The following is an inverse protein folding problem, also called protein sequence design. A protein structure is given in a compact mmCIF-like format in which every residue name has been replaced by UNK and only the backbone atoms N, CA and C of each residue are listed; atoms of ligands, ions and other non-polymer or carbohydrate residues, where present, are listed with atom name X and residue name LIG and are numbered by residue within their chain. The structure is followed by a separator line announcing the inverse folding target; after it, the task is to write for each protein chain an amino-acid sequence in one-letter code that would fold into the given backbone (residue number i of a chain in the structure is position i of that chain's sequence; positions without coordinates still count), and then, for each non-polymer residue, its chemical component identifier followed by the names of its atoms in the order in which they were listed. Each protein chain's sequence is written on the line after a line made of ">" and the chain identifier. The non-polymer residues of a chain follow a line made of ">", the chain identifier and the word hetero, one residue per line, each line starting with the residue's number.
data_IF_540530936770
#
_entry.id   IF_540530936770
#
_cell.length_a   1.000
_cell.length_b   1.000
_cell.length_c   1.000
_cell.angle_alpha   90.00
_cell.angle_beta   90.00
_cell.angle_gamma   90.00
#
_symmetry.space_group_name_H-M   'P 1'
#
loop_
_entity.id
_entity.type
_entity.pdbx_description
1 polymer ?
#
# COMPACT_ATOMS: atom_id res chain seq x y z
N UNK A 1 1.84 35.66 -49.37
CA UNK A 1 0.80 34.43 -48.79
C UNK A 1 1.31 35.07 -47.07
N UNK A 2 2.16 34.64 -46.26
CA UNK A 2 2.50 34.30 -45.08
C UNK A 2 2.28 35.44 -44.28
N UNK A 3 2.47 36.98 -44.74
CA UNK A 3 1.29 37.96 -43.97
C UNK A 3 0.04 38.01 -43.23
N UNK A 4 -0.80 37.09 -44.35
CA UNK A 4 -2.22 36.53 -43.82
C UNK A 4 -2.43 35.78 -42.82
N UNK A 5 -1.20 35.21 -43.11
CA UNK A 5 -1.56 33.40 -41.68
C UNK A 5 -1.02 34.35 -40.56
N UNK A 6 0.13 34.93 -40.47
CA UNK A 6 0.25 35.76 -38.97
C UNK A 6 -0.75 37.15 -38.24
N UNK A 7 -1.25 38.00 -39.34
CA UNK A 7 -2.59 38.40 -39.33
C UNK A 7 -3.42 37.32 -38.04
N UNK A 8 -3.90 36.36 -38.92
CA UNK A 8 -5.34 35.35 -38.67
C UNK A 8 -4.94 34.78 -37.29
N UNK A 9 -3.28 34.59 -37.19
CA UNK A 9 -2.51 33.35 -35.96
C UNK A 9 -2.57 34.86 -34.82
N UNK A 10 -2.36 35.66 -34.77
CA UNK A 10 -2.65 36.97 -34.12
C UNK A 10 -3.42 37.47 -33.68
N UNK A 11 -4.92 37.12 -34.37
CA UNK A 11 -6.06 37.61 -34.11
C UNK A 11 -6.80 36.55 -33.05
N UNK A 12 -6.23 35.13 -34.04
CA UNK A 12 -7.10 33.82 -32.61
C UNK A 12 -5.84 34.01 -31.88
N UNK A 13 -4.94 34.52 -31.33
CA UNK A 13 -3.97 35.08 -30.15
C UNK A 13 -4.52 36.01 -29.47
N UNK A 14 -5.53 36.62 -29.73
CA UNK A 14 -6.35 37.77 -28.92
C UNK A 14 -6.96 36.92 -27.93
N UNK A 15 -6.04 37.27 -26.38
CA UNK A 15 -6.48 36.39 -25.10
C UNK A 15 -8.03 37.16 -24.77
N UNK A 16 -8.69 35.87 -24.91
CA UNK A 16 -9.92 36.09 -24.55
C UNK A 16 -10.40 37.49 -22.94
N UNK A 17 -11.31 38.26 -23.51
CA UNK A 17 -11.39 39.15 -21.94
C UNK A 17 -11.37 38.50 -20.85
N UNK A 18 -10.10 38.42 -19.88
CA UNK A 18 -10.51 37.62 -18.82
C UNK A 18 -11.96 37.83 -18.09
N UNK A 19 -12.59 37.10 -18.31
CA UNK A 19 -13.92 37.50 -17.33
C UNK A 19 -12.88 37.26 -15.71
N UNK A 20 -12.75 38.57 -14.90
CA UNK A 20 -12.08 38.58 -13.47
C UNK A 20 -13.15 37.61 -12.50
N UNK A 21 -12.82 36.79 -12.59
CA UNK A 21 -12.77 35.69 -11.72
C UNK A 21 -12.71 36.13 -10.42
N UNK A 22 -13.52 36.09 -9.49
CA UNK A 22 -14.02 37.32 -8.35
C UNK A 22 -12.17 35.97 -7.52
N UNK A 23 -11.70 37.31 -6.95
CA UNK A 23 -10.23 36.77 -6.52
C UNK A 23 -11.14 35.67 -4.66
N UNK A 24 -12.20 35.76 -4.79
CA UNK A 24 -12.75 34.98 -3.69
C UNK A 24 -12.74 33.88 -4.14
N UNK A 25 -13.21 33.40 -5.51
CA UNK A 25 -13.37 32.25 -5.75
C UNK A 25 -11.97 31.32 -6.55
N UNK A 26 -10.90 32.56 -6.83
CA UNK A 26 -9.84 31.65 -7.18
C UNK A 26 -9.05 31.35 -5.70
N UNK A 27 -9.30 32.28 -4.73
CA UNK A 27 -8.96 31.60 -3.40
C UNK A 27 -9.13 30.22 -2.80
N UNK A 28 -10.61 30.16 -3.41
CA UNK A 28 -11.46 28.60 -2.71
C UNK A 28 -11.07 27.79 -3.73
N UNK A 29 -10.50 28.03 -5.46
CA UNK A 29 -10.12 26.53 -6.11
C UNK A 29 -8.56 26.01 -5.26
N UNK A 30 -8.09 27.31 -5.16
CA UNK A 30 -6.44 27.18 -5.00
C UNK A 30 -6.56 26.05 -3.31
N UNK A 31 -7.35 26.80 -2.46
CA UNK A 31 -7.47 25.39 -1.05
C UNK A 31 -8.15 24.36 -1.23
N UNK A 32 -8.79 24.12 -2.32
CA UNK A 32 -9.43 23.05 -2.92
C UNK A 32 -8.32 22.25 -3.26
N UNK A 33 -7.29 22.53 -4.18
CA UNK A 33 -5.88 21.86 -4.80
C UNK A 33 -5.38 21.41 -4.01
N UNK A 34 -4.93 22.59 -2.80
CA UNK A 34 -4.07 22.54 -2.04
C UNK A 34 -4.72 21.20 -0.51
N UNK A 35 -5.62 21.22 -0.29
CA UNK A 35 -6.46 19.96 -0.12
C UNK A 35 -6.15 18.88 -0.36
N UNK A 36 -5.83 18.67 -1.67
CA UNK A 36 -6.21 17.63 -2.72
C UNK A 36 -4.39 17.33 -2.48
N UNK A 37 -3.47 18.20 -3.02
CA UNK A 37 -2.32 18.12 -2.75
C UNK A 37 -1.96 17.65 -1.73
N UNK A 38 -2.41 17.65 -0.33
CA UNK A 38 -1.90 17.23 1.29
C UNK A 38 -2.84 15.79 0.98
N UNK A 39 -4.04 15.81 1.01
CA UNK A 39 -4.47 14.25 0.72
C UNK A 39 -3.66 13.50 0.23
N UNK A 40 -3.48 13.78 -1.09
CA UNK A 40 -2.21 12.48 -2.32
C UNK A 40 -1.30 12.24 -1.62
N UNK A 41 -0.38 13.83 -1.13
CA UNK A 41 0.46 13.46 -0.05
C UNK A 41 1.08 12.47 0.85
N UNK A 42 -0.17 12.37 1.58
CA UNK A 42 -0.70 11.58 2.93
C UNK A 42 -0.54 10.15 2.69
N UNK A 43 -1.38 9.99 1.84
CA UNK A 43 -1.59 8.47 0.99
C UNK A 43 0.05 8.11 0.38
N UNK A 44 -0.05 9.31 -0.22
CA UNK A 44 1.85 8.32 -0.85
C UNK A 44 2.60 8.24 0.56
N UNK A 45 2.63 8.91 1.28
CA UNK A 45 3.73 8.48 2.30
C UNK A 45 3.22 7.33 3.59
N UNK A 46 1.93 7.25 3.44
CA UNK A 46 1.68 6.12 4.28
C UNK A 46 1.43 4.69 3.39
N UNK A 47 1.35 4.80 1.66
CA UNK A 47 1.87 3.52 1.24
C UNK A 47 2.90 3.18 0.89
N UNK A 48 4.08 4.26 1.13
CA UNK A 48 5.30 4.04 0.88
C UNK A 48 5.70 2.84 2.74
N UNK A 49 5.40 3.79 3.43
CA UNK A 49 5.71 3.23 4.86
C UNK A 49 4.82 1.67 5.14
N UNK A 50 4.01 1.18 4.48
CA UNK A 50 3.25 0.42 4.95
C UNK A 50 3.86 -1.07 3.86
N UNK A 51 4.44 -0.53 2.58
CA UNK A 51 5.64 -1.20 1.98
C UNK A 51 6.44 -1.39 2.45
N UNK A 52 7.45 -0.71 3.04
CA UNK A 52 8.49 -0.93 4.14
C UNK A 52 8.45 -1.75 5.04
N UNK A 53 7.10 -1.27 5.92
CA UNK A 53 7.16 -2.21 7.09
C UNK A 53 6.73 -3.34 6.85
N UNK A 54 5.67 -3.64 5.19
CA UNK A 54 5.21 -5.22 5.00
C UNK A 54 7.11 -6.10 4.47
N UNK A 55 7.76 -5.64 3.59
CA UNK A 55 9.01 -5.95 3.31
C UNK A 55 9.84 -6.39 4.70
N UNK A 56 9.76 -5.40 5.81
CA UNK A 56 10.19 -5.90 6.77
C UNK A 56 9.80 -7.27 7.61
N UNK A 57 8.91 -7.26 7.83
CA UNK A 57 8.48 -8.35 8.34
C UNK A 57 8.78 -9.58 7.72
N UNK A 58 8.05 -9.53 5.84
CA UNK A 58 7.89 -10.51 4.97
C UNK A 58 9.68 -10.76 5.04
N UNK A 59 10.73 -10.08 5.46
CA UNK A 59 11.86 -10.73 5.75
C UNK A 59 12.38 -11.06 6.57
N UNK A 60 11.75 -10.87 8.01
CA UNK A 60 12.07 -11.01 9.51
C UNK A 60 11.54 -12.49 9.55
N UNK A 61 10.33 -12.69 9.15
CA UNK A 61 9.68 -14.19 8.99
C UNK A 61 10.27 -15.10 8.06
N UNK A 62 10.70 -14.64 6.87
CA UNK A 62 11.80 -15.38 6.10
C UNK A 62 12.54 -16.25 6.71
N UNK A 63 13.67 -15.22 7.08
CA UNK A 63 14.63 -15.70 8.08
C UNK A 63 14.66 -16.61 9.35
N UNK A 64 13.41 -16.36 9.76
CA UNK A 64 12.89 -17.14 11.26
C UNK A 64 12.82 -18.75 10.82
N UNK A 65 11.70 -18.27 9.40
CA UNK A 65 11.80 -20.21 8.97
C UNK A 65 12.70 -20.69 8.10
N UNK A 66 13.41 -20.00 7.41
CA UNK A 66 14.62 -20.34 6.13
C UNK A 66 16.16 -20.23 6.93
N UNK A 67 16.15 -19.59 8.14
CA UNK A 67 17.77 -19.35 8.19
C UNK A 67 18.44 -20.29 8.67
N UNK A 68 19.91 -20.42 7.93
CA UNK A 68 20.40 -21.55 7.85
C UNK A 68 20.60 -21.72 9.58
N UNK A 69 20.54 -21.19 10.76
CA UNK A 69 20.27 -21.13 12.14
C UNK A 69 19.71 -21.83 12.35
N UNK A 70 18.49 -22.03 11.80
CA UNK A 70 17.46 -23.41 12.15
C UNK A 70 17.88 -24.81 11.72
N UNK A 71 18.90 -24.83 10.90
CA UNK A 71 19.11 -26.04 10.34
C UNK A 71 20.44 -26.15 11.49
N UNK A 72 20.82 -25.70 11.85
CA UNK A 72 21.90 -25.99 13.00
C UNK A 72 21.42 -25.99 14.73
N UNK A 73 19.48 -25.48 14.36
CA UNK A 73 19.22 -25.79 15.70
C UNK A 73 18.44 -27.31 15.64
N UNK A 74 18.22 -27.56 14.68
CA UNK A 74 17.55 -28.83 14.63
C UNK A 74 18.80 -30.16 14.54
N UNK A 75 19.67 -29.70 13.63
CA UNK A 75 20.96 -30.44 14.12
C UNK A 75 21.84 -30.83 15.55
N UNK A 76 21.19 -30.07 16.58
CA UNK A 76 21.66 -30.05 17.95
C UNK A 76 22.11 -31.91 18.08
N UNK A 77 21.15 -32.73 17.99
CA UNK A 77 21.44 -34.30 17.90
C UNK A 77 23.17 -34.21 17.07
N UNK A 78 24.07 -33.76 16.39
CA UNK A 78 25.08 -34.10 16.56
C UNK A 78 26.01 -33.09 17.08
N UNK A 79 25.55 -32.59 17.98
CA UNK A 79 26.90 -32.02 19.60
C UNK A 79 27.29 -32.98 20.36
N UNK A 80 28.19 -33.92 20.84
CA UNK A 80 27.89 -34.49 21.85
C UNK A 80 28.74 -33.79 23.06
N UNK A 81 29.07 -32.41 22.81
CA UNK A 81 29.63 -31.90 24.07
C UNK A 81 29.38 -31.00 24.42
N UNK A 82 28.38 -31.38 26.13
CA UNK A 82 28.20 -30.61 26.97
C UNK A 82 28.12 -28.77 27.23
N UNK A 83 29.51 -28.84 27.08
CA UNK A 83 29.82 -27.53 26.69
C UNK A 83 29.60 -26.56 25.72
N UNK A 84 29.38 -27.76 24.36
CA UNK A 84 28.95 -26.48 23.28
C UNK A 84 27.53 -26.44 23.53
N UNK A 85 26.87 -27.67 23.92
CA UNK A 85 25.12 -27.34 24.01
C UNK A 85 24.97 -25.81 25.18
N UNK A 86 25.93 -25.99 26.37
CA UNK A 86 25.41 -24.60 26.86
C UNK A 86 25.62 -23.18 25.88
N UNK A 87 26.93 -23.09 25.45
CA UNK A 87 27.14 -22.10 24.59
C UNK A 87 26.01 -21.73 23.55
N UNK A 88 25.89 -22.44 22.91
CA UNK A 88 24.54 -22.72 21.90
C UNK A 88 23.09 -21.98 22.67
N UNK A 89 23.06 -22.66 23.50
CA UNK A 89 21.65 -22.22 24.16
C UNK A 89 21.85 -20.62 24.84
N UNK A 90 22.44 -20.35 24.93
CA UNK A 90 23.33 -19.11 25.72
C UNK A 90 23.03 -17.96 24.23
N UNK A 91 23.36 -18.76 23.35
CA UNK A 91 23.60 -17.77 22.15
C UNK A 91 21.84 -17.92 21.52
N UNK A 92 21.16 -18.89 21.58
CA UNK A 92 19.66 -19.19 21.37
C UNK A 92 18.76 -18.04 22.11
N UNK A 93 19.41 -17.98 23.52
CA UNK A 93 18.46 -17.45 24.29
C UNK A 93 18.48 -15.65 24.04
N UNK A 94 19.81 -15.51 23.80
CA UNK A 94 19.96 -14.05 23.54
C UNK A 94 19.41 -13.33 21.61
N UNK A 95 19.20 -14.37 20.94
CA UNK A 95 19.02 -14.42 19.50
C UNK A 95 17.63 -15.13 19.36
N UNK A 96 16.51 -15.24 20.36
CA UNK A 96 15.29 -15.11 20.63
C UNK A 96 14.45 -14.04 20.98
N UNK A 97 15.30 -13.06 21.61
CA UNK A 97 14.82 -11.53 22.06
C UNK A 97 14.81 -10.42 20.79
N UNK A 98 14.29 -9.46 20.38
CA UNK A 98 14.42 -8.29 19.67
C UNK A 98 14.20 -7.11 20.98
N UNK A 99 15.01 -6.79 20.95
CA UNK A 99 14.95 -5.10 21.93
C UNK A 99 14.70 -4.35 20.99
N UNK A 100 13.34 -3.52 21.24
CA UNK A 100 13.35 -2.06 20.57
C UNK A 100 14.05 -1.12 21.03
N UNK A 101 15.22 -0.09 20.66
CA UNK A 101 16.19 0.63 21.75
C UNK A 101 15.30 1.63 21.92
N UNK A 102 14.42 2.23 20.82
CA UNK A 102 13.12 3.78 21.52
C UNK A 102 12.15 3.72 22.24
N UNK A 103 11.67 2.03 22.60
CA UNK A 103 10.71 1.70 23.55
C UNK A 103 11.35 0.94 25.07
N UNK A 104 12.52 0.23 24.87
CA UNK A 104 12.71 -0.58 25.75
C UNK A 104 11.99 -1.53 26.00
N UNK A 105 11.05 -2.13 25.13
CA UNK A 105 10.69 -3.20 25.14
C UNK A 105 11.32 -4.05 24.31
N UNK A 106 11.41 -5.70 25.02
CA UNK A 106 12.01 -7.19 24.14
C UNK A 106 10.49 -7.55 24.26
N UNK A 107 10.72 -8.46 22.91
CA UNK A 107 9.83 -9.32 22.30
C UNK A 107 10.30 -10.40 22.12
N UNK A 108 9.86 -11.75 22.21
CA UNK A 108 10.11 -13.32 21.45
C UNK A 108 9.89 -12.58 19.69
N UNK A 109 11.64 -13.30 19.44
CA UNK A 109 11.01 -13.22 17.89
C UNK A 109 9.71 -14.12 17.66
N UNK A 110 9.32 -14.81 18.01
CA UNK A 110 7.93 -15.41 17.82
C UNK A 110 6.62 -14.74 17.98
N UNK A 111 7.27 -13.41 19.07
CA UNK A 111 6.25 -12.67 18.93
C UNK A 111 5.81 -11.25 18.18
N UNK A 112 7.05 -11.57 17.31
CA UNK A 112 7.39 -10.18 16.02
C UNK A 112 5.96 -10.64 15.31
N UNK A 113 5.56 -11.46 14.82
CA UNK A 113 4.79 -11.73 13.78
C UNK A 113 3.13 -11.06 14.23
N UNK A 114 3.24 -11.56 15.41
CA UNK A 114 1.37 -10.73 16.22
C UNK A 114 1.72 -9.47 15.74
N UNK A 115 2.52 -9.08 16.68
CA UNK A 115 3.08 -7.35 16.78
C UNK A 115 3.16 -6.87 15.43
N UNK A 116 3.83 -7.24 14.48
CA UNK A 116 4.03 -7.01 12.90
C UNK A 116 2.19 -7.34 12.51
N UNK A 117 1.50 -8.01 12.65
CA UNK A 117 0.69 -8.03 11.77
C UNK A 117 -0.60 -7.07 12.39
N UNK A 118 -0.31 -7.12 13.78
CA UNK A 118 -1.12 -5.60 14.69
C UNK A 118 -1.27 -4.19 13.91
N UNK A 119 0.47 -4.10 13.98
CA UNK A 119 0.60 -2.60 13.53
C UNK A 119 0.67 -3.03 11.50
N UNK A 120 0.92 -3.87 11.03
CA UNK A 120 0.40 -3.60 9.70
C UNK A 120 -1.27 -3.31 9.30
N UNK A 121 -2.06 -3.95 10.07
CA UNK A 121 -3.71 -3.45 10.47
C UNK A 121 -3.93 -2.11 10.88
N UNK A 122 -3.14 -1.44 12.04
CA UNK A 122 -3.43 -0.40 11.72
C UNK A 122 -2.83 0.69 11.15
N UNK A 123 -1.81 0.51 10.55
CA UNK A 123 -1.26 1.26 9.29
C UNK A 123 -2.31 1.21 8.08
N UNK A 124 -2.48 0.05 7.44
CA UNK A 124 -3.32 -0.34 6.51
C UNK A 124 -4.43 0.64 6.69
N UNK A 125 -5.45 0.54 7.82
CA UNK A 125 -6.56 1.01 8.42
C UNK A 125 -6.31 2.88 7.77
N UNK A 126 -5.12 2.98 8.52
CA UNK A 126 -4.84 4.77 8.02
C UNK A 126 -4.35 4.99 6.93
N UNK A 127 -4.31 3.99 6.22
CA UNK A 127 -4.34 4.19 4.73
C UNK A 127 -5.56 4.37 3.95
N UNK A 128 -6.33 3.20 4.50
CA UNK A 128 -7.79 3.40 3.87
C UNK A 128 -8.53 4.96 4.26
N UNK A 129 -8.18 5.75 5.25
CA UNK A 129 -9.23 6.49 6.22
C UNK A 129 -8.35 7.99 4.63
N UNK A 130 -6.68 7.79 4.70
CA UNK A 130 -5.92 8.71 3.59
C UNK A 130 -6.67 8.52 2.05
N UNK A 131 -6.92 7.47 1.79
CA UNK A 131 -7.57 6.70 0.62
C UNK A 131 -8.80 7.40 0.26
N UNK A 132 -9.71 7.93 1.15
CA UNK A 132 -11.09 7.83 1.82
C UNK A 132 -11.24 9.42 1.52
N UNK A 133 -10.65 10.13 2.11
CA UNK A 133 -10.12 11.85 2.23
C UNK A 133 -10.23 12.18 0.80
N UNK A 134 -8.80 11.34 0.56
CA UNK A 134 -8.63 11.98 -1.20
C UNK A 134 -9.65 11.70 -1.89
N UNK A 135 -10.55 10.54 -1.84
CA UNK A 135 -11.55 10.88 -2.57
C UNK A 135 -12.74 11.32 -2.41
N UNK A 136 -13.14 12.29 -1.19
CA UNK A 136 -13.59 13.05 -0.75
C UNK A 136 -13.86 14.43 -1.69
N UNK A 137 -11.91 14.81 -1.84
CA UNK A 137 -11.97 15.77 -1.95
C UNK A 137 -12.29 16.27 -3.74
N UNK A 138 -11.60 15.20 -4.41
CA UNK A 138 -11.79 14.71 -5.80
C UNK A 138 -13.23 15.21 -5.98
N UNK A 139 -14.12 14.37 -5.03
CA UNK A 139 -15.80 14.01 -5.41
C UNK A 139 -16.00 16.05 -5.11
N UNK A 140 -15.90 16.24 -4.11
CA UNK A 140 -15.93 17.62 -3.98
C UNK A 140 -15.46 19.10 -5.37
N UNK A 141 -14.16 18.88 -5.66
CA UNK A 141 -13.58 19.19 -6.91
C UNK A 141 -14.44 18.89 -8.04
N UNK A 142 -14.93 18.15 -8.70
CA UNK A 142 -15.74 17.55 -9.64
C UNK A 142 -17.16 18.32 -9.74
N UNK A 143 -17.82 17.76 -8.48
CA UNK A 143 -19.27 18.92 -8.15
C UNK A 143 -18.86 20.23 -8.30
N UNK A 144 -17.74 20.96 -7.60
CA UNK A 144 -17.49 22.62 -8.54
C UNK A 144 -17.37 22.63 -9.94
N UNK A 145 -16.29 21.73 -10.82
CA UNK A 145 -15.81 21.85 -12.18
C UNK A 145 -17.23 21.85 -12.50
N UNK A 146 -18.07 20.98 -12.26
CA UNK A 146 -19.63 21.01 -13.19
C UNK A 146 -20.57 21.78 -13.08
N UNK A 147 -20.50 22.53 -11.62
CA UNK A 147 -21.14 23.83 -11.46
C UNK A 147 -20.74 24.99 -12.07
N UNK A 148 -19.17 24.73 -12.32
CA UNK A 148 -18.82 26.22 -13.05
C UNK A 148 -18.85 26.32 -14.62
N UNK A 149 -20.11 27.45 -14.89
CA UNK A 149 -19.65 27.39 -16.83
C UNK A 149 -18.50 28.24 -17.38
N UNK A 150 -17.22 28.27 -16.29
CA UNK A 150 -15.92 28.64 -17.04
C UNK A 150 -15.16 27.49 -17.17
N UNK A 151 -14.85 27.67 -18.79
CA UNK A 151 -13.56 26.42 -19.03
C UNK A 151 -12.39 26.22 -18.44
N UNK A 152 -11.99 27.66 -18.17
CA UNK A 152 -11.01 27.73 -17.41
C UNK A 152 -10.55 27.45 -16.14
N UNK A 153 -11.65 27.21 -15.46
CA UNK A 153 -11.62 26.66 -14.21
C UNK A 153 -11.49 25.16 -14.11
N UNK A 154 -12.41 24.50 -15.22
CA UNK A 154 -12.55 23.27 -15.32
C UNK A 154 -11.04 22.16 -15.69
N UNK A 155 -10.10 23.05 -16.65
CA UNK A 155 -9.22 22.97 -17.06
C UNK A 155 -8.19 23.08 -15.88
N UNK A 156 -8.00 24.19 -15.11
CA UNK A 156 -7.72 24.40 -14.26
C UNK A 156 -7.42 23.74 -12.71
N UNK A 157 -8.76 23.12 -12.44
CA UNK A 157 -8.76 22.08 -11.64
C UNK A 157 -8.40 20.39 -11.98
N UNK A 158 -8.85 20.07 -13.21
CA UNK A 158 -8.48 19.14 -13.91
C UNK A 158 -6.93 18.89 -13.70
N UNK A 159 -6.27 19.54 -14.25
CA UNK A 159 -4.46 19.78 -14.42
C UNK A 159 -3.61 19.83 -13.46
N UNK A 160 -4.77 20.79 -11.96
CA UNK A 160 -4.10 20.13 -10.93
C UNK A 160 -4.32 19.36 -10.28
N UNK A 161 -5.47 18.34 -10.25
CA UNK A 161 -5.27 17.19 -10.09
C UNK A 161 -4.29 16.26 -10.58
N UNK A 162 -4.80 16.15 -12.39
CA UNK A 162 -3.72 14.91 -12.78
C UNK A 162 -2.50 14.85 -12.84
N UNK A 163 -1.59 16.22 -12.92
CA UNK A 163 -0.59 15.98 -12.57
C UNK A 163 0.40 15.90 -11.62
N UNK A 164 -0.95 15.53 -9.85
CA UNK A 164 -0.34 15.33 -8.87
C UNK A 164 -0.64 13.94 -8.55
N UNK A 165 -1.34 13.19 -9.37
CA UNK A 165 -1.75 11.81 -9.39
C UNK A 165 -1.25 10.95 -9.57
N UNK A 166 0.13 10.31 -8.86
CA UNK A 166 0.74 9.49 -8.92
C UNK A 166 -0.13 8.01 -9.44
N UNK A 167 -0.38 7.79 -8.69
CA UNK A 167 -1.30 6.21 -8.86
C UNK A 167 -2.42 6.25 -9.45
N UNK A 168 -3.06 7.45 -10.01
CA UNK A 168 -4.07 7.30 -10.61
C UNK A 168 -4.35 7.69 -12.26
N UNK A 169 -3.08 7.98 -12.85
CA UNK A 169 -2.69 8.56 -14.41
C UNK A 169 -2.18 6.66 -15.15
N UNK A 170 -3.94 6.68 -14.82
CA UNK A 170 -4.59 6.43 -16.32
C UNK A 170 -5.71 6.79 -17.11
N UNK A 171 -5.14 8.56 -17.12
CA UNK A 171 -6.20 9.21 -18.04
C UNK A 171 -5.12 8.88 -19.42
N UNK A 172 -6.48 8.82 -20.59
CA UNK A 172 -6.22 8.49 -21.82
C UNK A 172 -4.97 9.57 -22.37
N UNK A 173 -5.30 10.87 -21.73
CA UNK A 173 -4.18 12.03 -22.25
C UNK A 173 -2.80 11.09 -21.85
N UNK A 174 -2.32 10.26 -21.09
CA UNK A 174 -0.67 9.62 -20.89
C UNK A 174 -0.19 8.44 -22.03
N UNK A 175 -1.57 7.99 -23.05
CA UNK A 175 -1.23 6.99 -23.86
C UNK A 175 -0.39 6.95 -24.83
N UNK A 176 0.00 8.09 -25.62
CA UNK A 176 0.48 9.12 -26.78
C UNK A 176 1.75 7.84 -26.49
N UNK A 177 2.42 7.12 -25.93
CA UNK A 177 3.57 6.04 -26.48
C UNK A 177 3.23 4.32 -25.25
N UNK A 178 2.02 4.42 -25.17
CA UNK A 178 2.28 3.48 -23.94
C UNK A 178 1.81 1.82 -24.63
N UNK A 179 2.33 1.66 -25.62
CA UNK A 179 2.23 -0.02 -25.75
C UNK A 179 3.30 -0.75 -24.93
N UNK A 180 3.84 -0.07 -24.02
CA UNK A 180 5.30 -1.14 -23.45
C UNK A 180 5.72 -0.68 -21.99
N UNK A 181 4.47 -0.16 -21.54
CA UNK A 181 4.70 -0.13 -20.50
C UNK A 181 3.67 -0.41 -18.85
N UNK A 182 3.30 -1.71 -19.13
CA UNK A 182 2.19 -2.51 -18.48
C UNK A 182 3.00 -3.27 -16.98
N UNK A 183 4.22 -3.04 -16.95
CA UNK A 183 4.68 -3.75 -15.86
C UNK A 183 4.96 -3.22 -14.89
N UNK A 184 4.91 -1.56 -15.00
CA UNK A 184 5.14 -0.74 -13.60
C UNK A 184 3.35 -0.66 -13.09
N UNK A 185 2.59 -0.73 -13.94
CA UNK A 185 1.10 -0.93 -13.11
C UNK A 185 0.78 -2.34 -13.00
N UNK A 186 1.52 -3.42 -13.12
CA UNK A 186 1.25 -4.55 -12.08
C UNK A 186 1.89 -4.63 -10.80
N UNK A 187 3.52 -4.11 -10.78
CA UNK A 187 4.27 -3.87 -9.62
C UNK A 187 3.44 -3.06 -9.07
N UNK A 188 2.97 -1.75 -9.06
CA UNK A 188 1.93 -1.36 -8.13
C UNK A 188 0.82 -1.89 -7.51
N UNK A 189 0.00 -2.91 -8.68
CA UNK A 189 -0.95 -3.37 -7.95
C UNK A 189 -0.75 -4.37 -7.22
N UNK A 190 0.67 -4.88 -7.39
CA UNK A 190 1.45 -6.52 -6.30
C UNK A 190 1.64 -5.42 -5.03
N UNK A 191 2.32 -4.36 -5.21
CA UNK A 191 2.43 -3.45 -3.87
C UNK A 191 1.05 -3.09 -3.24
N UNK A 192 0.01 -3.17 -3.91
CA UNK A 192 -1.19 -2.88 -3.63
C UNK A 192 -1.65 -4.08 -2.01
N UNK A 193 -1.62 -5.10 -2.93
CA UNK A 193 -2.04 -6.84 -2.53
C UNK A 193 -1.19 -7.06 -1.74
N UNK A 194 0.03 -6.08 -1.45
CA UNK A 194 0.93 -6.61 -0.19
C UNK A 194 0.24 -6.37 1.02
N UNK A 195 -1.05 -5.78 1.01
CA UNK A 195 -1.78 -5.58 2.60
C UNK A 195 -2.55 -6.87 2.74
N UNK A 196 -2.71 -8.11 1.48
CA UNK A 196 -3.45 -9.28 1.86
C UNK A 196 -2.34 -10.40 2.32
N UNK A 197 -1.45 -10.33 0.21
CA UNK A 197 -0.40 -11.43 0.71
C UNK A 197 0.14 -11.32 1.53
N UNK A 198 0.85 -10.38 2.36
CA UNK A 198 1.54 -10.39 3.98
C UNK A 198 0.56 -11.48 4.85
N UNK A 199 -0.45 -10.91 5.52
CA UNK A 199 -0.82 -12.18 6.45
C UNK A 199 -1.12 -13.18 5.82
N UNK A 200 -1.64 -13.78 4.64
CA UNK A 200 -1.87 -14.73 4.40
C UNK A 200 -0.25 -15.74 3.99
N UNK A 201 0.73 -15.06 4.10
CA UNK A 201 2.02 -15.77 3.57
C UNK A 201 2.50 -15.83 5.24
N UNK A 202 2.35 -15.00 6.06
CA UNK A 202 2.38 -15.69 7.37
C UNK A 202 1.70 -16.66 8.23
N UNK A 203 0.11 -16.62 7.43
CA UNK A 203 -0.18 -17.84 7.68
C UNK A 203 0.27 -19.06 6.98
N UNK A 204 0.33 -18.98 5.82
CA UNK A 204 1.28 -20.02 5.33
C UNK A 204 2.75 -20.82 5.76
N UNK A 205 3.56 -19.79 6.42
CA UNK A 205 4.36 -19.85 7.11
C UNK A 205 4.76 -20.64 8.14
N UNK A 206 3.46 -20.28 9.15
CA UNK A 206 2.87 -21.30 10.17
C UNK A 206 2.60 -22.37 9.71
N UNK A 207 1.64 -22.69 8.80
CA UNK A 207 1.23 -23.53 8.71
C UNK A 207 2.41 -24.86 7.91
N UNK A 208 3.70 -23.96 7.54
CA UNK A 208 4.29 -25.45 7.00
C UNK A 208 5.31 -25.19 8.07
N UNK A 209 5.48 -24.58 8.96
CA UNK A 209 6.48 -24.69 9.87
C UNK A 209 5.42 -26.16 10.73
N UNK A 210 4.13 -26.07 10.93
CA UNK A 210 3.34 -27.23 11.60
C UNK A 210 3.84 -28.54 10.74
N UNK A 211 3.65 -28.56 9.63
CA UNK A 211 3.50 -29.54 8.47
C UNK A 211 5.02 -30.24 8.26
N UNK A 212 6.43 -29.34 8.58
CA UNK A 212 7.52 -30.34 9.07
C UNK A 212 8.16 -30.50 10.33
N UNK A 213 7.50 -29.76 11.55
CA UNK A 213 7.61 -30.38 13.05
C UNK A 213 6.77 -31.76 13.29
N UNK A 214 5.35 -31.57 12.36
CA UNK A 214 4.89 -33.57 12.24
C UNK A 214 5.02 -34.25 11.29
N UNK A 215 6.96 -34.59 11.85
CA UNK A 215 7.61 -35.68 10.78
C UNK A 215 6.61 -36.89 10.99
N UNK A 216 6.84 -37.54 10.06
CA UNK A 216 6.27 -39.06 9.86
C UNK A 216 7.31 -39.72 10.29
N UNK A 217 7.05 -40.83 11.36
CA UNK A 217 7.95 -42.22 12.33
C UNK A 217 8.16 -43.11 10.39
N UNK A 218 8.94 -44.00 11.21
CA UNK A 218 9.21 -44.84 10.03
C UNK A 218 7.52 -45.63 9.43
N UNK A 219 7.07 -46.19 10.81
CA UNK A 219 5.76 -46.63 11.02
C UNK A 219 4.56 -45.70 10.11
N UNK A 220 5.14 -44.87 9.41
CA UNK A 220 3.90 -44.14 8.72
C UNK A 220 3.04 -43.29 10.05
N UNK A 221 3.16 -42.96 11.01
CA UNK A 221 2.38 -42.24 11.95
C UNK A 221 3.09 -41.23 12.46
N UNK A 222 2.02 -39.93 11.80
CA UNK A 222 2.48 -38.64 12.20
C UNK A 222 2.82 -38.40 13.82
N UNK A 223 4.02 -37.72 13.83
CA UNK A 223 4.32 -37.29 15.01
C UNK A 223 4.47 -36.14 15.76
N UNK A 224 3.74 -35.91 16.19
CA UNK A 224 3.37 -34.40 16.65
C UNK A 224 4.08 -34.33 18.25
N UNK A 225 5.66 -33.95 17.83
CA UNK A 225 6.57 -33.95 18.57
C UNK A 225 6.51 -32.51 19.66
N UNK A 226 5.14 -31.84 19.66
CA UNK A 226 5.43 -30.42 19.72
C UNK A 226 4.28 -30.66 21.60
N UNK A 227 5.03 -30.14 22.35
CA UNK A 227 4.13 -29.86 23.46
C UNK A 227 2.91 -29.19 23.21
N UNK A 228 1.58 -29.24 24.43
CA UNK A 228 0.24 -28.61 24.22
C UNK A 228 0.73 -27.54 24.53
N UNK A 229 1.54 -26.55 25.09
CA UNK A 229 1.97 -25.08 24.99
C UNK A 229 2.21 -24.67 23.49
N UNK A 230 2.76 -25.52 22.94
CA UNK A 230 3.05 -24.88 21.25
C UNK A 230 2.36 -25.16 20.45
N UNK A 231 1.55 -26.60 21.07
CA UNK A 231 0.41 -26.40 19.78
C UNK A 231 -0.70 -25.56 19.89
N UNK A 232 -0.70 -25.31 21.35
CA UNK A 232 -1.87 -24.14 21.27
C UNK A 232 -1.36 -22.47 21.19
N UNK A 233 0.20 -22.30 21.19
CA UNK A 233 0.45 -20.99 20.64
C UNK A 233 0.28 -20.90 19.20
N UNK A 234 0.86 -22.12 17.68
CA UNK A 234 -0.16 -21.91 16.75
C UNK A 234 -0.56 -21.75 16.35
N UNK A 235 -1.97 -22.71 17.09
CA UNK A 235 -3.38 -22.73 16.99
C UNK A 235 -4.04 -21.16 16.94
N UNK A 236 -3.49 -20.66 18.05
CA UNK A 236 -4.04 -19.16 18.21
C UNK A 236 -3.46 -17.99 17.42
N UNK A 237 -2.20 -18.31 17.44
CA UNK A 237 -1.62 -17.28 16.06
C UNK A 237 -2.20 -18.00 14.65
N UNK A 238 -2.78 -19.06 14.28
CA UNK A 238 -3.42 -19.18 13.51
C UNK A 238 -4.75 -18.18 12.90
N UNK A 239 -5.87 -18.45 14.22
CA UNK A 239 -6.58 -18.11 14.30
C UNK A 239 -6.24 -16.30 14.22
N UNK A 240 -5.38 -16.22 14.76
CA UNK A 240 -5.40 -14.43 15.22
C UNK A 240 -5.18 -14.18 13.58
N UNK A 241 -3.83 -14.77 12.94
CA UNK A 241 -3.71 -14.40 11.54
C UNK A 241 -4.84 -14.71 10.21
N UNK A 242 -5.48 -15.26 10.46
CA UNK A 242 -7.07 -15.09 9.72
C UNK A 242 -7.65 -14.07 9.76
N UNK A 243 -7.91 -13.81 11.15
CA UNK A 243 -9.03 -13.04 11.48
C UNK A 243 -8.51 -11.46 10.96
N UNK A 244 -6.94 -11.34 11.07
CA UNK A 244 -6.56 -10.34 10.25
C UNK A 244 -6.35 -10.11 9.08
N UNK A 245 -6.29 -11.00 8.21
CA UNK A 245 -5.73 -11.60 6.96
C UNK A 245 -7.39 -11.11 6.44
N UNK A 246 -8.10 -11.50 6.94
CA UNK A 246 -9.50 -11.44 6.44
C UNK A 246 -10.19 -9.95 6.81
N UNK A 247 -9.43 -8.98 7.82
CA UNK A 247 -10.17 -7.82 8.00
C UNK A 247 -9.19 -6.56 6.86
N UNK A 248 -7.68 -7.28 6.60
CA UNK A 248 -6.68 -6.42 5.93
C UNK A 248 -7.20 -6.76 4.51
N UNK A 249 -7.95 -7.73 4.08
CA UNK A 249 -8.58 -8.23 2.78
C UNK A 249 -9.91 -7.11 2.68
N UNK A 250 -10.91 -7.32 3.40
CA UNK A 250 -12.08 -6.27 3.17
C UNK A 250 -11.61 -4.86 3.21
N UNK A 251 -10.54 -4.34 3.52
CA UNK A 251 -9.58 -3.08 3.61
C UNK A 251 -9.24 -2.81 2.69
N UNK A 252 -8.29 -4.14 1.53
CA UNK A 252 -7.88 -3.51 0.60
C UNK A 252 -8.86 -3.50 -0.38
N UNK A 253 -10.29 -4.25 -0.46
CA UNK A 253 -11.12 -3.77 -1.54
C UNK A 253 -11.82 -3.03 -1.35
N UNK A 254 -11.84 -2.25 -0.56
CA UNK A 254 -12.92 -0.96 0.20
C UNK A 254 -11.62 0.06 -0.73
N UNK A 255 -10.79 0.08 -0.57
CA UNK A 255 -9.59 1.02 -1.44
C UNK A 255 -9.66 1.18 -2.46
N UNK A 256 -9.34 -0.57 -2.88
CA UNK A 256 -9.55 -0.22 -4.68
C UNK A 256 -10.61 0.12 -4.99
N UNK A 257 -12.27 -0.18 -4.72
CA UNK A 257 -13.14 0.78 -5.14
C UNK A 257 -13.33 1.66 -5.04
N UNK A 258 -12.52 2.41 -3.67
CA UNK A 258 -12.35 4.29 -3.76
C UNK A 258 -11.28 4.33 -4.69
N UNK A 259 -10.48 3.42 -4.77
CA UNK A 259 -9.36 3.81 -5.96
C UNK A 259 -9.81 3.79 -7.53
N UNK A 260 -11.10 3.48 -7.98
CA UNK A 260 -11.79 3.53 -8.86
C UNK A 260 -12.76 3.79 -9.41
N UNK A 261 -13.34 4.64 -7.89
CA UNK A 261 -14.49 5.70 -8.06
C UNK A 261 -13.77 7.18 -8.09
N UNK A 262 -12.24 6.94 -7.97
CA UNK A 262 -11.45 8.06 -7.78
C UNK A 262 -11.34 8.43 -9.67
N UNK A 263 -10.90 7.40 -10.23
CA UNK A 263 -10.46 7.25 -11.72
C UNK A 263 -11.72 7.78 -12.27
N UNK A 264 -12.62 6.99 -12.16
CA UNK A 264 -14.25 7.33 -13.01
C UNK A 264 -14.17 8.65 -12.89
N UNK A 265 -14.42 9.65 -11.50
CA UNK A 265 -14.84 10.98 -11.67
C UNK A 265 -13.52 11.75 -12.41
N UNK A 266 -12.30 11.20 -12.14
CA UNK A 266 -11.17 12.16 -12.79
C UNK A 266 -11.18 11.81 -14.27
N UNK A 267 -11.73 11.32 -15.10
CA UNK A 267 -12.21 11.21 -16.35
C UNK A 267 -13.28 11.76 -16.97
N UNK A 268 -13.86 11.96 -15.65
CA UNK A 268 -15.20 12.50 -15.86
C UNK A 268 -14.72 14.41 -15.98
N UNK A 269 -13.48 14.64 -15.02
CA UNK A 269 -13.27 15.90 -15.02
C UNK A 269 -12.75 16.45 -16.25
N UNK A 270 -11.94 15.23 -17.18
CA UNK A 270 -11.75 15.32 -18.04
C UNK A 270 -12.39 15.64 -19.22
N UNK A 271 -13.24 14.59 -19.55
CA UNK A 271 -14.02 15.12 -20.29
C UNK A 271 -14.73 16.40 -20.16
N UNK A 272 -15.06 16.99 -19.23
CA UNK A 272 -15.87 18.32 -19.14
C UNK A 272 -14.94 19.13 -19.69
N UNK A 273 -13.74 18.83 -19.06
CA UNK A 273 -12.20 20.05 -19.47
C UNK A 273 -12.17 20.12 -21.01
N UNK A 274 -12.10 18.83 -21.38
CA UNK A 274 -12.03 18.76 -23.22
C UNK A 274 -13.08 19.00 -24.26
N UNK A 275 -14.26 19.41 -23.62
CA UNK A 275 -15.57 19.78 -24.66
C UNK A 275 -15.15 21.11 -25.40
N UNK A 276 -14.84 21.32 -26.68
CA UNK A 276 -14.90 22.64 -27.20
C UNK A 276 -15.85 23.19 -26.91
N UNK A 277 -15.99 24.60 -27.11
CA UNK A 277 -17.15 25.77 -26.83
C UNK A 277 -17.54 25.44 -27.95
N UNK A 278 -18.71 25.23 -27.96
CA UNK A 278 -19.41 25.31 -29.32
C UNK A 278 -19.79 26.41 -29.84
N UNK A 279 -19.14 27.34 -30.32
CA UNK A 279 -19.27 28.78 -30.29
C UNK A 279 -20.16 28.83 -31.92
#
# INVERSE_FOLDING_TARGET
>A
MFKNVRKKISSLLRKPPRESIDKFEEKILESLITAYIDASKRTRQIFLILNIAGIIIFIAEFNRVFSWLHYFRENKNLVKDPQQESFQNIIYDKFELIEIPVIGIQFSVSDIILVGMLGFVVIATWYYFSARRQHHVVSELLERSRNSDNLHIKRYLYFGIVNQSVFLTGSDVDTIDFKKKSSYRIVAQILQAFLVILPFSLIAFELFRLYNYGGFYPDGKMCWDMTKGQRTDIIVRLIIGLALGLYSFNIWNDIRKLMEATKWKLREMGREAEVPEKG
#
